data_IF_169083153544
#
_entry.id   IF_169083153544
#
_cell.length_a   1.000
_cell.length_b   1.000
_cell.length_c   1.000
_cell.angle_alpha   90.00
_cell.angle_beta   90.00
_cell.angle_gamma   90.00
#
_symmetry.space_group_name_H-M   'P 1'
#
loop_
_entity.id
_entity.type
_entity.pdbx_description
1 polymer ?
#
# COMPACT_ATOMS: atom_id res chain seq x y z
N UNK A 1 2.51 -8.52 -4.57
CA UNK A 1 2.18 -9.61 -3.77
C UNK A 1 1.77 -9.47 -2.62
N UNK A 2 0.28 -9.58 -2.73
CA UNK A 2 -0.87 -9.86 -1.14
C UNK A 2 -2.36 -10.34 -1.30
N UNK A 3 -1.99 -10.80 -0.32
CA UNK A 3 -4.39 -11.23 -0.27
C UNK A 3 -4.65 -10.91 0.46
N UNK A 4 -6.25 -10.78 0.40
CA UNK A 4 -7.33 -10.13 1.46
C UNK A 4 -7.95 -10.94 2.15
N UNK A 5 -8.45 -10.90 3.30
CA UNK A 5 -9.77 -11.30 3.38
C UNK A 5 -10.80 -12.01 3.08
N UNK A 6 -11.80 -12.43 3.07
CA UNK A 6 -12.48 -12.81 2.30
C UNK A 6 -13.97 -11.60 2.62
N UNK A 7 -13.70 -11.15 3.66
CA UNK A 7 -14.53 -9.81 4.14
C UNK A 7 -13.39 -8.30 3.41
N UNK A 8 -12.79 -8.44 3.02
CA UNK A 8 -11.98 -7.28 2.47
C UNK A 8 -11.16 -6.56 3.39
N UNK A 9 -11.52 -7.04 4.48
CA UNK A 9 -11.20 -6.10 6.02
C UNK A 9 -9.71 -6.13 6.39
N UNK A 10 -9.15 -7.00 5.84
CA UNK A 10 -7.38 -7.71 6.25
C UNK A 10 -6.55 -7.30 4.82
N UNK A 11 -5.63 -7.02 4.94
CA UNK A 11 -4.70 -7.34 3.75
C UNK A 11 -3.22 -7.44 4.67
N UNK A 12 -3.11 -9.01 4.07
CA UNK A 12 -1.86 -9.46 4.09
C UNK A 12 -0.67 -8.85 2.61
N UNK A 13 0.20 -8.13 2.88
CA UNK A 13 1.12 -7.90 2.03
C UNK A 13 2.72 -7.86 1.97
N UNK A 14 3.39 -8.69 1.21
CA UNK A 14 4.80 -9.02 1.25
C UNK A 14 5.52 -7.87 0.98
N UNK A 15 4.93 -6.75 0.30
CA UNK A 15 5.96 -5.42 -0.06
C UNK A 15 5.48 -4.14 0.81
N UNK A 16 6.58 -3.89 1.20
CA UNK A 16 6.82 -2.14 2.03
C UNK A 16 5.77 -1.06 1.63
N UNK A 17 5.10 -0.79 1.85
CA UNK A 17 3.99 0.18 1.63
C UNK A 17 4.57 1.17 2.68
N UNK A 18 4.60 0.90 3.63
CA UNK A 18 5.29 2.00 4.03
C UNK A 18 6.38 2.94 4.08
N UNK A 19 7.10 2.43 3.20
CA UNK A 19 8.27 2.65 3.31
C UNK A 19 7.99 3.86 1.78
N UNK A 20 8.09 4.80 2.20
CA UNK A 20 7.69 6.04 1.45
C UNK A 20 8.55 7.51 1.93
N UNK A 21 8.54 8.10 1.08
CA UNK A 21 10.01 9.58 1.23
C UNK A 21 10.46 9.82 -0.15
N UNK A 22 11.43 10.58 0.65
CA UNK A 22 12.12 10.74 -1.26
C UNK A 22 13.08 10.16 -1.76
N UNK A 23 13.48 10.32 -2.94
CA UNK A 23 14.86 9.11 -3.60
C UNK A 23 14.59 7.87 -3.15
N UNK A 24 13.76 7.32 -2.96
CA UNK A 24 13.32 5.81 -3.00
C UNK A 24 13.14 5.45 -4.49
N UNK A 25 13.29 3.59 -4.38
CA UNK A 25 12.75 3.25 -5.48
C UNK A 25 13.49 3.69 -7.03
N UNK A 26 15.12 4.21 -7.14
CA UNK A 26 15.55 5.17 -8.30
C UNK A 26 15.36 4.55 -9.64
N UNK A 27 15.12 3.46 -9.23
CA UNK A 27 15.02 2.15 -10.83
C UNK A 27 14.06 1.39 -10.60
N UNK A 28 12.99 1.03 -10.37
CA UNK A 28 11.24 1.30 -10.68
C UNK A 28 10.98 1.79 -11.25
N UNK A 29 10.35 1.85 -12.15
CA UNK A 29 9.23 3.09 -12.82
C UNK A 29 8.65 3.13 -12.58
N UNK A 30 7.95 4.01 -12.58
CA UNK A 30 5.96 4.14 -12.76
C UNK A 30 6.13 5.08 -11.20
N UNK A 31 4.60 5.38 -10.95
CA UNK A 31 4.46 5.89 -9.60
C UNK A 31 4.14 4.73 -8.47
N UNK A 32 4.51 4.80 -7.08
CA UNK A 32 4.80 3.66 -6.05
C UNK A 32 3.78 3.79 -4.94
N UNK A 33 3.38 5.03 -4.88
CA UNK A 33 2.49 5.08 -4.00
C UNK A 33 0.74 4.35 -4.27
N UNK A 34 0.66 3.10 -3.60
CA UNK A 34 -0.44 2.49 -3.65
C UNK A 34 -1.74 2.89 -2.77
N UNK A 35 -1.65 4.15 -2.35
CA UNK A 35 -2.69 4.92 -1.80
C UNK A 35 -3.57 3.61 -0.41
N UNK A 36 -3.08 2.89 0.11
CA UNK A 36 -3.45 1.70 1.27
C UNK A 36 -3.90 2.46 2.44
N UNK A 37 -2.98 3.64 2.64
CA UNK A 37 -3.07 3.88 4.34
C UNK A 37 -4.16 5.15 4.17
N UNK A 38 -4.58 6.17 2.85
CA UNK A 38 -5.44 6.74 2.72
C UNK A 38 -6.43 6.48 2.70
N UNK A 39 -6.70 5.06 1.65
CA UNK A 39 -8.30 4.15 1.63
C UNK A 39 -8.46 3.84 2.83
N UNK A 40 -7.42 3.41 3.44
CA UNK A 40 -7.71 2.85 5.35
C UNK A 40 -8.24 3.71 5.94
N UNK A 41 -7.85 4.75 5.87
CA UNK A 41 -8.69 6.21 6.80
C UNK A 41 -9.75 6.42 5.81
N UNK A 42 -9.88 6.58 4.87
CA UNK A 42 -11.01 7.04 4.51
C UNK A 42 -12.30 5.91 4.63
N UNK A 43 -11.86 4.41 4.97
CA UNK A 43 -12.92 3.29 5.48
C UNK A 43 -13.81 3.67 6.20
N UNK A 44 -13.46 4.89 7.30
CA UNK A 44 -13.93 4.60 8.84
C UNK A 44 -14.20 6.31 8.98
N UNK A 45 -14.12 6.81 8.18
CA UNK A 45 -14.53 8.42 7.69
C UNK A 45 -15.90 8.49 7.33
#
# INVERSE_FOLDING_TARGET
EGITSPDGRVLGKMGHSERKGENLYANVPFEKDQKIFESGVKYFL
#
